data_IF_594964115852
#
_entry.id   IF_594964115852
#
_cell.length_a   1.000
_cell.length_b   1.000
_cell.length_c   1.000
_cell.angle_alpha   90.00
_cell.angle_beta   90.00
_cell.angle_gamma   90.00
#
_symmetry.space_group_name_H-M   'P 1'
#
loop_
_entity.id
_entity.type
_entity.pdbx_description
1 polymer ?
#
# COMPACT_ATOMS: atom_id res chain seq x y z
N UNK A 1 -27.93 -1.88 10.20
CA UNK A 1 -26.52 -2.75 10.52
C UNK A 1 -25.29 -1.73 10.34
N UNK A 2 -24.59 -2.64 11.72
CA UNK A 2 -23.50 -1.60 11.79
C UNK A 2 -22.16 -2.02 11.09
N UNK A 3 -21.58 -1.24 10.36
CA UNK A 3 -20.53 -1.71 9.65
C UNK A 3 -19.00 -0.19 10.13
N UNK A 4 -18.03 -0.38 9.47
CA UNK A 4 -16.84 0.45 10.27
C UNK A 4 -16.21 0.95 8.87
N UNK A 5 -15.70 2.36 9.12
CA UNK A 5 -14.88 3.32 8.22
C UNK A 5 -13.45 3.34 8.97
N UNK A 6 -12.69 3.28 7.75
CA UNK A 6 -11.27 4.13 7.85
C UNK A 6 -10.97 4.93 6.69
N UNK A 7 -9.85 5.55 6.73
CA UNK A 7 -9.36 6.24 5.54
C UNK A 7 -7.40 6.10 6.01
N UNK A 8 -6.88 5.34 4.72
CA UNK A 8 -5.78 5.52 5.17
C UNK A 8 -4.98 6.16 4.69
N UNK A 9 -4.22 7.24 5.64
CA UNK A 9 -3.15 8.41 5.37
C UNK A 9 -1.66 8.40 4.46
N UNK A 10 -1.40 9.28 3.71
CA UNK A 10 0.42 8.88 3.24
C UNK A 10 1.03 8.44 4.46
N UNK A 11 0.84 8.70 5.80
CA UNK A 11 1.81 8.56 6.97
C UNK A 11 1.89 7.05 7.36
N UNK A 12 0.18 6.25 6.91
CA UNK A 12 0.51 5.23 7.45
C UNK A 12 1.05 3.73 6.64
N UNK A 13 1.88 4.19 5.51
CA UNK A 13 2.56 3.30 5.07
C UNK A 13 1.56 2.17 4.56
N UNK A 14 0.50 1.96 4.56
CA UNK A 14 -0.49 1.14 4.27
C UNK A 14 -0.78 -0.16 5.06
N UNK A 15 -0.56 0.40 6.38
CA UNK A 15 -0.50 -0.75 8.14
C UNK A 15 -1.64 0.11 8.23
N UNK A 16 -2.98 -0.39 8.51
CA UNK A 16 -4.06 0.07 9.35
C UNK A 16 -3.86 0.28 10.78
N UNK A 17 -3.28 1.72 10.86
CA UNK A 17 -2.68 1.88 12.16
C UNK A 17 -3.70 2.51 13.42
N UNK A 18 -5.07 3.33 11.97
CA UNK A 18 -6.11 3.59 12.38
C UNK A 18 -7.31 2.80 12.97
N UNK A 19 -7.71 3.04 14.18
CA UNK A 19 -9.14 2.54 14.79
C UNK A 19 -10.11 2.72 13.46
N UNK A 20 -10.94 1.49 12.97
CA UNK A 20 -11.82 1.93 12.37
C UNK A 20 -13.11 2.55 12.92
N UNK A 21 -13.83 3.62 12.74
CA UNK A 21 -14.78 4.55 12.99
C UNK A 21 -16.53 3.56 12.50
N UNK A 22 -17.20 3.41 13.90
CA UNK A 22 -18.30 2.91 13.81
C UNK A 22 -19.44 3.84 12.96
N UNK A 23 -20.23 3.09 12.02
CA UNK A 23 -21.15 3.33 10.95
C UNK A 23 -22.42 3.04 10.61
N UNK A 24 -23.69 3.31 11.09
CA UNK A 24 -25.26 2.89 10.99
C UNK A 24 -25.65 3.20 9.97
N UNK A 25 -25.82 1.79 9.05
CA UNK A 25 -26.66 1.95 7.84
C UNK A 25 -27.76 1.46 7.76
N UNK A 26 -28.78 1.31 6.94
CA UNK A 26 -30.07 1.29 6.35
C UNK A 26 -29.21 -0.60 5.95
N UNK A 27 -30.48 -1.28 6.31
CA UNK A 27 -29.79 -2.81 5.80
C UNK A 27 -29.84 -3.13 4.01
N UNK A 28 -28.69 -3.86 4.14
CA UNK A 28 -28.53 -3.76 2.20
C UNK A 28 -28.17 -2.56 1.70
N UNK A 29 -27.64 -1.59 2.81
CA UNK A 29 -26.83 -0.01 1.81
C UNK A 29 -25.76 -0.58 0.87
N UNK A 30 -25.52 -0.10 -0.08
CA UNK A 30 -24.26 -0.02 -0.73
C UNK A 30 -23.26 0.55 -0.09
N UNK A 31 -22.19 0.15 -1.17
CA UNK A 31 -20.60 1.41 -0.62
C UNK A 31 -20.35 2.16 -1.16
N UNK A 32 -21.52 2.84 -2.17
CA UNK A 32 -21.91 4.16 -2.55
C UNK A 32 -22.24 4.89 -1.43
N UNK A 33 -23.36 4.29 -0.80
CA UNK A 33 -24.33 4.57 0.29
C UNK A 33 -23.76 4.94 1.75
N UNK A 34 -22.81 4.38 1.74
CA UNK A 34 -21.62 4.31 2.64
C UNK A 34 -20.88 5.08 2.63
N UNK A 35 -20.50 5.76 1.79
CA UNK A 35 -19.34 6.64 1.16
C UNK A 35 -20.31 8.20 1.44
N UNK A 36 -21.29 8.10 0.97
CA UNK A 36 -22.32 9.33 1.47
C UNK A 36 -22.69 9.35 2.71
N UNK A 37 -23.02 8.70 3.49
CA UNK A 37 -23.34 8.52 4.66
C UNK A 37 -22.38 9.25 5.68
N UNK A 38 -20.57 8.87 4.93
CA UNK A 38 -19.29 9.19 5.83
C UNK A 38 -19.36 10.76 5.38
N UNK A 39 -20.27 11.34 4.30
CA UNK A 39 -20.10 13.11 3.74
C UNK A 39 -19.02 13.06 2.72
N UNK A 40 -18.75 12.22 2.35
CA UNK A 40 -18.17 12.24 0.29
C UNK A 40 -18.78 13.31 -0.61
N UNK A 41 -18.27 13.98 -1.34
CA UNK A 41 -19.21 14.48 -2.30
C UNK A 41 -19.29 13.25 -3.38
N UNK A 42 -20.60 13.80 -4.17
CA UNK A 42 -20.30 12.92 -5.13
C UNK A 42 -19.19 12.51 -6.01
N UNK A 43 -18.62 13.49 -6.63
CA UNK A 43 -17.52 13.61 -7.13
C UNK A 43 -16.18 13.15 -6.71
N UNK A 44 -15.71 12.99 -5.10
CA UNK A 44 -14.74 12.04 -5.07
C UNK A 44 -15.34 10.58 -4.40
N UNK A 45 -16.56 10.44 -4.47
CA UNK A 45 -16.68 8.81 -4.22
C UNK A 45 -16.62 8.23 -5.85
N UNK A 46 -16.64 8.72 -6.94
CA UNK A 46 -16.54 8.49 -8.14
C UNK A 46 -15.03 8.21 -8.73
N UNK A 47 -14.10 9.43 -8.26
CA UNK A 47 -12.80 9.56 -8.26
C UNK A 47 -12.35 7.89 -7.41
N UNK A 48 -12.58 8.26 -6.19
CA UNK A 48 -12.34 6.75 -5.73
C UNK A 48 -12.38 5.44 -5.93
N UNK A 49 -13.37 5.40 -6.43
CA UNK A 49 -14.18 4.28 -6.57
C UNK A 49 -13.10 3.89 -8.36
N UNK A 50 -13.62 4.74 -9.17
CA UNK A 50 -12.33 4.89 -10.72
C UNK A 50 -11.15 4.45 -10.23
N UNK A 51 -10.27 5.16 -9.34
CA UNK A 51 -9.18 4.69 -8.70
C UNK A 51 -8.81 3.81 -8.17
N UNK A 52 -9.68 2.57 -7.86
CA UNK A 52 -10.03 1.52 -6.44
C UNK A 52 -9.49 1.86 -5.46
N UNK A 53 -9.38 2.74 -4.91
CA UNK A 53 -9.00 3.52 -3.94
C UNK A 53 -10.42 3.11 -2.96
N UNK A 54 -10.84 2.54 -2.94
CA UNK A 54 -11.96 1.61 -1.88
C UNK A 54 -12.68 0.50 -2.03
N UNK A 55 -11.91 -0.31 -0.41
CA UNK A 55 -11.98 -1.53 -0.55
C UNK A 55 -13.17 -1.80 0.69
N UNK A 56 -13.25 -3.17 0.89
CA UNK A 56 -14.13 -4.05 1.72
C UNK A 56 -13.49 -4.96 1.99
N UNK A 57 -12.96 -5.22 3.69
CA UNK A 57 -11.75 -6.10 3.80
C UNK A 57 -10.82 -6.92 2.75
N UNK A 58 -10.12 -5.49 2.47
CA UNK A 58 -9.18 -5.50 1.31
C UNK A 58 -9.08 -6.37 -0.10
N UNK A 59 -10.44 -6.50 -0.39
CA UNK A 59 -11.09 -6.29 -1.35
C UNK A 59 -11.87 -5.34 -2.33
N UNK A 60 -11.06 -4.83 -3.42
CA UNK A 60 -11.69 -3.77 -4.57
C UNK A 60 -12.98 -4.04 -4.45
N UNK A 61 -13.61 -2.97 -4.00
CA UNK A 61 -15.31 -2.34 -3.86
C UNK A 61 -15.81 -1.85 -5.05
N UNK A 62 -17.14 -2.20 -5.34
CA UNK A 62 -17.74 -1.43 -6.38
C UNK A 62 -18.97 -1.02 -5.85
N UNK A 63 -19.65 0.24 -6.79
CA UNK A 63 -20.71 1.02 -5.79
C UNK A 63 -21.94 0.55 -5.48
N UNK A 64 -22.13 -0.53 -6.48
CA UNK A 64 -23.36 -1.11 -5.81
C UNK A 64 -23.11 -2.66 -5.06
N UNK A 65 -22.03 -2.49 -4.59
CA UNK A 65 -21.15 -3.63 -3.72
C UNK A 65 -22.08 -3.95 -2.55
N UNK A 66 -22.91 -4.85 -2.15
CA UNK A 66 -23.88 -4.31 -1.10
C UNK A 66 -23.21 -4.91 0.30
N UNK A 67 -23.42 -3.88 1.55
CA UNK A 67 -22.64 -4.11 2.83
C UNK A 67 -23.52 -5.15 3.04
N UNK A 68 -22.85 -5.94 4.41
CA UNK A 68 -23.13 -6.47 5.78
C UNK A 68 -22.88 -5.70 7.01
N UNK A 69 -23.51 -6.84 8.03
CA UNK A 69 -23.36 -6.18 9.59
C UNK A 69 -21.63 -6.40 9.82
N UNK A 70 -21.04 -5.75 10.25
CA UNK A 70 -19.52 -6.37 10.46
C UNK A 70 -18.77 -5.74 8.98
N UNK A 71 -18.62 -5.16 8.28
CA UNK A 71 -18.13 -5.13 7.04
C UNK A 71 -17.24 -3.81 7.60
N UNK A 72 -16.18 -3.83 6.78
CA UNK A 72 -15.28 -2.55 7.44
C UNK A 72 -14.67 -1.59 5.53
N UNK A 73 -15.15 -0.50 5.38
CA UNK A 73 -14.58 0.22 4.66
C UNK A 73 -13.37 0.73 4.43
N UNK A 74 -12.51 0.36 3.46
CA UNK A 74 -11.23 1.29 4.03
C UNK A 74 -10.69 1.94 2.74
N UNK A 75 -10.77 3.26 2.75
CA UNK A 75 -10.78 4.24 1.51
C UNK A 75 -8.66 4.13 1.49
N UNK A 76 -8.27 3.71 0.38
CA UNK A 76 -6.69 3.01 0.30
C UNK A 76 -5.86 4.18 -0.09
N UNK A 77 -4.88 4.78 0.44
CA UNK A 77 -4.29 5.75 -0.25
C UNK A 77 -3.49 5.69 -1.22
N UNK A 78 -3.37 6.71 -2.08
CA UNK A 78 -2.46 6.11 -3.68
C UNK A 78 -1.13 5.47 -3.38
N UNK A 79 -0.32 4.90 -4.61
CA UNK A 79 0.78 4.45 -4.80
C UNK A 79 1.74 5.35 -4.48
N UNK A 80 2.43 5.77 -3.13
CA UNK A 80 3.54 6.37 -2.97
C UNK A 80 5.03 6.30 -4.02
N UNK A 81 4.54 5.19 -4.79
CA UNK A 81 5.59 4.78 -5.50
C UNK A 81 5.57 3.73 -6.63
N UNK A 82 6.46 3.81 -7.90
CA UNK A 82 6.02 3.24 -8.58
C UNK A 82 6.87 1.59 -8.55
N UNK A 83 5.66 0.28 -8.02
CA UNK A 83 6.53 -0.84 -7.63
C UNK A 83 7.06 -1.54 -9.01
N UNK A 84 7.44 -1.03 -9.89
CA UNK A 84 8.35 -1.98 -10.90
C UNK A 84 9.33 -0.68 -11.08
N UNK A 85 9.48 0.32 -11.06
CA UNK A 85 10.40 0.79 -10.47
C UNK A 85 11.15 1.33 -9.18
N UNK A 86 10.69 0.67 -8.48
CA UNK A 86 11.28 -0.06 -6.74
C UNK A 86 11.94 -1.15 -7.28
N UNK A 87 11.55 -2.39 -7.98
CA UNK A 87 11.88 -3.44 -7.90
C UNK A 87 13.03 -3.17 -8.92
N UNK A 88 13.57 -2.55 -9.91
CA UNK A 88 14.21 -2.24 -10.46
C UNK A 88 15.78 -1.59 -9.91
N UNK A 89 15.39 -0.52 -9.40
CA UNK A 89 16.41 -0.13 -8.15
C UNK A 89 17.06 -0.86 -7.82
N UNK A 90 15.98 -1.51 -6.43
CA UNK A 90 16.46 -3.18 -5.72
C UNK A 90 17.43 -3.93 -6.89
N UNK A 91 17.08 -4.21 -7.58
CA UNK A 91 18.05 -5.12 -8.47
C UNK A 91 19.19 -4.56 -8.91
N UNK A 92 19.20 -3.34 -9.16
CA UNK A 92 20.73 -2.67 -9.79
C UNK A 92 21.79 -2.28 -8.76
N UNK A 93 20.68 -1.62 -7.06
CA UNK A 93 21.68 -1.96 -6.20
C UNK A 93 22.58 -3.16 -5.62
N UNK A 94 21.71 -3.95 -5.87
CA UNK A 94 22.46 -5.31 -5.42
C UNK A 94 23.29 -6.00 -6.37
N UNK A 95 23.40 -5.80 -7.62
CA UNK A 95 24.16 -5.61 -8.50
C UNK A 95 25.27 -4.65 -7.98
N UNK A 96 25.23 -3.37 -7.75
CA UNK A 96 26.19 -2.79 -7.71
C UNK A 96 26.92 -3.28 -6.54
N UNK A 97 26.20 -3.25 -5.50
CA UNK A 97 26.93 -3.75 -3.89
C UNK A 97 27.82 -5.59 -4.18
N UNK A 98 27.24 -6.08 -5.24
CA UNK A 98 27.80 -7.91 -5.41
C UNK A 98 29.41 -7.08 -6.26
N UNK A 99 29.59 -6.13 -6.79
CA UNK A 99 30.33 -5.96 -7.59
C UNK A 99 31.50 -4.90 -6.99
N UNK A 100 30.99 -4.39 -6.08
CA UNK A 100 32.63 -3.71 -5.02
C UNK A 100 32.29 -4.94 -4.12
N UNK A 101 31.87 -5.69 -2.96
CA UNK A 101 32.15 -7.09 -2.59
C UNK A 101 33.68 -8.03 -3.43
N UNK A 102 33.07 -7.73 -4.33
CA UNK A 102 34.52 -9.14 -5.46
C UNK A 102 35.86 -7.78 -5.95
N UNK A 103 35.47 -6.33 -5.98
CA UNK A 103 36.46 -5.56 -5.89
C UNK A 103 37.41 -5.33 -4.60
N UNK A 104 36.85 -5.43 -3.56
CA UNK A 104 37.30 -5.34 -2.24
C UNK A 104 38.12 -6.70 -2.01
N UNK A 105 37.50 -8.01 -2.36
CA UNK A 105 37.84 -9.50 -1.94
C UNK A 105 39.40 -9.43 -2.90
N UNK A 106 39.13 -8.74 -4.30
CA UNK A 106 40.00 -8.90 -5.25
C UNK A 106 41.27 -7.95 -4.60
N UNK A 107 41.23 -6.69 -4.31
CA UNK A 107 42.56 -5.81 -3.41
C UNK A 107 42.77 -7.02 -2.32
N UNK A 108 42.32 -7.09 -1.54
CA UNK A 108 42.53 -7.95 -0.06
C UNK A 108 43.22 -9.05 -0.56
N UNK A 109 43.33 -9.85 -1.91
CA UNK A 109 44.00 -10.90 -2.15
C UNK A 109 45.14 -10.55 -3.00
N UNK A 110 45.34 -10.00 -3.60
CA UNK A 110 46.46 -8.66 -3.89
C UNK A 110 46.94 -8.39 -3.51
N UNK A 111 47.00 -7.64 -2.04
CA UNK A 111 47.83 -7.09 -0.81
C UNK A 111 48.51 -8.56 -0.21
N UNK A 112 47.63 -9.53 -0.35
CA UNK A 112 48.14 -10.56 0.70
C UNK A 112 49.58 -11.16 -0.22
N UNK A 113 48.90 -11.45 -1.47
CA UNK A 113 50.29 -11.92 -2.35
C UNK A 113 51.39 -10.98 -2.67
N UNK A 114 51.68 -9.54 -2.76
CA UNK A 114 52.75 -8.56 -2.59
C UNK A 114 53.32 -9.04 -1.38
N UNK A 115 52.57 -9.21 0.34
CA UNK A 115 53.00 -9.12 1.48
C UNK A 115 54.13 -10.64 1.82
N UNK A 116 53.55 -11.65 0.89
CA UNK A 116 54.50 -12.87 0.76
C UNK A 116 55.52 -13.15 0.12
N UNK A 117 55.70 -12.23 -1.08
CA UNK A 117 56.59 -12.19 -1.75
C UNK A 117 57.81 -11.41 -1.99
N UNK A 118 58.09 -11.02 -0.27
CA UNK A 118 59.08 -10.01 0.12
C UNK A 118 59.54 -11.14 1.51
#
# INVERSE_FOLDING_TARGET
MLVHWLELGPGDGGVLTSTPTPLNLPEKATVEQALQAIGLSGERINLLLTERAVAVYGLYATEGMVLHSGDRIEILDGLSFDPMESRRRRAQHKVLTKRQKELAKYERRSRKRSKTAT
#
